data_IF_761081198717
#
_entry.id   IF_761081198717
#
_cell.length_a   1.000
_cell.length_b   1.000
_cell.length_c   1.000
_cell.angle_alpha   90.00
_cell.angle_beta   90.00
_cell.angle_gamma   90.00
#
_symmetry.space_group_name_H-M   'P 1'
#
loop_
_entity.id
_entity.type
_entity.pdbx_description
1 polymer ?
#
# COMPACT_ATOMS: atom_id res chain seq x y z
N UNK A 1 -3.50 -0.89 5.74
CA UNK A 1 -5.14 -1.25 5.81
C UNK A 1 -5.89 -0.03 6.68
N UNK A 2 -6.79 0.46 6.86
CA UNK A 2 -7.25 1.46 7.61
C UNK A 2 -8.50 -0.04 8.52
N UNK A 3 -8.38 0.46 9.81
CA UNK A 3 -8.98 -0.26 10.98
C UNK A 3 -9.95 1.29 11.64
N UNK A 4 -11.32 1.16 12.22
CA UNK A 4 -11.40 2.32 12.64
C UNK A 4 -12.44 1.90 13.87
N UNK A 5 -12.26 2.01 15.08
CA UNK A 5 -12.31 1.81 16.40
C UNK A 5 -13.85 3.20 17.19
N UNK A 6 -14.82 1.86 17.07
CA UNK A 6 -16.17 3.32 17.78
C UNK A 6 -15.83 3.33 18.96
N UNK A 7 -16.00 5.05 19.18
CA UNK A 7 -16.17 5.00 20.92
C UNK A 7 -14.81 4.45 21.76
N UNK A 8 -15.71 3.47 22.86
CA UNK A 8 -14.52 3.08 23.84
C UNK A 8 -14.65 1.80 23.25
N UNK A 9 -14.74 1.30 22.21
CA UNK A 9 -14.75 -0.67 22.21
C UNK A 9 -13.54 -0.92 21.88
N UNK A 10 -13.07 -1.46 22.97
CA UNK A 10 -12.03 -2.25 23.47
C UNK A 10 -10.61 -1.80 23.81
N UNK A 11 -10.49 -1.80 24.63
CA UNK A 11 -8.67 -1.39 25.80
C UNK A 11 -7.90 -1.53 24.73
N UNK A 12 -7.21 -1.31 23.53
CA UNK A 12 -6.23 -1.69 22.51
C UNK A 12 -5.21 -0.30 22.98
N UNK A 13 -3.83 -0.45 23.26
CA UNK A 13 -3.54 1.01 23.08
C UNK A 13 -3.57 2.05 22.53
N UNK A 14 -4.57 2.39 22.07
CA UNK A 14 -4.97 3.40 20.91
C UNK A 14 -5.74 4.69 21.74
N UNK A 15 -5.44 4.73 23.00
CA UNK A 15 -5.89 5.47 24.14
C UNK A 15 -4.68 7.27 23.43
N UNK A 16 -3.92 7.21 23.51
CA UNK A 16 -3.35 8.18 22.39
C UNK A 16 -3.54 8.80 21.59
N UNK A 17 -4.85 8.19 20.85
CA UNK A 17 -5.08 8.45 19.89
C UNK A 17 -6.61 9.29 20.04
N UNK A 18 -6.49 10.64 19.46
CA UNK A 18 -8.19 11.32 19.42
C UNK A 18 -8.96 10.49 18.76
N UNK A 19 -9.95 10.63 20.09
CA UNK A 19 -11.52 10.01 18.95
C UNK A 19 -11.84 11.39 18.06
N UNK A 20 -11.79 10.95 16.49
CA UNK A 20 -12.56 12.17 15.66
C UNK A 20 -13.84 11.80 14.57
N UNK A 21 -14.71 12.67 14.61
CA UNK A 21 -15.24 12.40 13.40
C UNK A 21 -14.56 12.05 12.04
N UNK A 22 -13.65 12.57 11.82
CA UNK A 22 -12.95 12.87 10.41
C UNK A 22 -11.65 12.16 10.51
N UNK A 23 -11.36 11.33 9.57
CA UNK A 23 -10.46 10.16 9.61
C UNK A 23 -9.49 10.57 8.54
N UNK A 24 -8.65 11.25 8.88
CA UNK A 24 -7.29 11.56 7.52
C UNK A 24 -6.37 10.31 7.27
N UNK A 25 -6.69 9.76 6.43
CA UNK A 25 -5.64 8.27 5.65
C UNK A 25 -4.82 8.63 4.80
N UNK A 26 -3.21 9.27 4.98
CA UNK A 26 -2.90 9.29 3.70
C UNK A 26 -1.94 8.11 3.80
N UNK A 27 -1.59 7.08 2.85
CA UNK A 27 -1.22 5.40 3.09
C UNK A 27 0.07 6.18 2.11
N UNK A 28 1.05 5.73 1.81
CA UNK A 28 2.04 5.31 0.91
C UNK A 28 1.47 4.43 -0.08
N UNK A 29 1.26 4.50 -1.19
CA UNK A 29 1.19 3.56 -2.65
C UNK A 29 2.67 3.60 -3.19
N UNK A 30 2.68 2.29 -3.73
CA UNK A 30 4.18 1.93 -4.79
C UNK A 30 3.61 1.48 -6.24
N UNK A 31 4.32 2.03 -7.21
CA UNK A 31 3.72 1.75 -8.31
C UNK A 31 4.62 0.16 -8.88
N UNK A 32 3.84 -0.75 -9.98
CA UNK A 32 4.27 -1.47 -10.47
C UNK A 32 4.36 -1.75 -11.91
N UNK A 33 5.31 -1.70 -12.69
CA UNK A 33 5.25 -1.10 -14.06
C UNK A 33 5.50 -2.79 -14.74
N UNK A 34 4.59 -2.81 -15.84
CA UNK A 34 4.44 -4.24 -16.43
C UNK A 34 4.96 -3.66 -17.91
N UNK A 35 5.96 -4.27 -18.08
CA UNK A 35 6.65 -4.45 -19.44
C UNK A 35 6.44 -5.58 -20.28
N UNK A 36 5.85 -5.46 -21.63
CA UNK A 36 5.51 -6.84 -22.59
C UNK A 36 6.00 -6.58 -23.53
N UNK A 37 6.77 -7.21 -24.12
CA UNK A 37 7.98 -7.61 -25.58
C UNK A 37 8.72 -5.83 -25.41
N UNK A 38 9.36 -6.08 -24.34
CA UNK A 38 10.77 -4.71 -24.20
C UNK A 38 9.36 -3.21 -23.90
N UNK A 39 7.97 -3.34 -23.83
CA UNK A 39 7.41 -1.87 -24.04
C UNK A 39 6.53 -2.04 -22.89
N UNK A 40 6.25 -0.28 -22.40
CA UNK A 40 5.75 -0.42 -21.30
C UNK A 40 4.19 -0.85 -21.38
N UNK A 41 3.48 -1.22 -20.80
CA UNK A 41 2.21 -1.53 -20.84
C UNK A 41 1.02 -0.70 -20.17
N UNK A 42 1.53 -1.30 -18.77
CA UNK A 42 0.51 -0.69 -17.60
C UNK A 42 1.52 -0.12 -16.57
N UNK A 43 0.95 0.43 -15.53
CA UNK A 43 1.71 0.86 -14.33
C UNK A 43 0.06 0.20 -13.02
N UNK A 44 0.23 -0.26 -12.38
CA UNK A 44 -0.91 -0.64 -11.15
C UNK A 44 -0.20 -0.36 -10.02
N UNK A 45 -1.20 -0.02 -8.88
CA UNK A 45 -1.01 0.75 -7.99
C UNK A 45 -1.28 -0.26 -6.66
N UNK A 46 0.03 -0.52 -5.66
CA UNK A 46 0.15 -1.25 -4.68
C UNK A 46 -0.08 -1.09 -3.54
N UNK A 47 -0.71 -0.32 -2.52
CA UNK A 47 -1.25 -0.04 -1.00
C UNK A 47 0.24 -0.32 -0.13
N UNK A 48 0.23 0.02 0.59
CA UNK A 48 1.11 -0.71 2.09
C UNK A 48 0.11 -1.63 2.70
N UNK A 49 0.83 -2.59 2.76
CA UNK A 49 0.23 -4.07 3.22
C UNK A 49 0.50 -3.85 4.36
N UNK A 50 1.82 -4.09 5.27
CA UNK A 50 1.84 -4.43 6.37
C UNK A 50 1.14 -3.60 7.63
N UNK A 51 1.42 -1.96 7.33
CA UNK A 51 0.78 -1.32 8.11
C UNK A 51 -0.63 -1.03 8.04
N UNK A 52 -1.21 -1.95 9.33
CA UNK A 52 -2.62 -1.53 10.18
C UNK A 52 -2.66 -0.22 10.94
N UNK A 53 -3.32 0.59 10.27
CA UNK A 53 -3.42 2.00 10.74
C UNK A 53 -4.25 2.48 11.47
N UNK A 54 -4.76 2.25 13.12
CA UNK A 54 -6.14 2.28 13.73
C UNK A 54 -6.44 3.74 13.60
N UNK A 55 -7.65 3.91 13.46
CA UNK A 55 -8.40 5.34 14.06
C UNK A 55 -9.61 4.91 14.71
N UNK A 56 -9.46 6.09 15.82
CA UNK A 56 -10.62 6.08 16.27
C UNK A 56 -11.83 6.95 16.49
N UNK A 57 -13.14 5.98 15.89
CA UNK A 57 -14.53 7.43 15.23
C UNK A 57 -14.84 7.57 16.64
N UNK A 58 -15.51 8.93 16.67
CA UNK A 58 -16.62 9.18 17.97
C UNK A 58 -17.84 9.75 17.19
N UNK A 59 -18.61 8.41 17.20
CA UNK A 59 -20.08 8.30 16.92
C UNK A 59 -20.79 9.22 17.82
N UNK A 60 -21.36 10.72 17.58
CA UNK A 60 -22.19 11.44 18.21
C UNK A 60 -23.25 11.23 17.30
N UNK A 61 -24.69 10.91 17.52
CA UNK A 61 -26.08 11.08 16.69
C UNK A 61 -26.06 12.57 16.22
N UNK A 62 -26.42 12.64 14.77
CA UNK A 62 -26.69 13.46 14.08
C UNK A 62 -25.23 14.03 13.36
N UNK A 63 -23.86 13.60 13.94
CA UNK A 63 -22.82 14.00 13.50
C UNK A 63 -22.11 13.40 11.97
N UNK A 64 -22.10 14.54 11.05
CA UNK A 64 -21.25 13.76 9.79
C UNK A 64 -19.81 13.27 9.91
N UNK A 65 -19.82 12.14 9.37
CA UNK A 65 -18.24 12.04 9.52
C UNK A 65 -17.99 11.84 7.97
N UNK A 66 -16.34 11.84 8.62
CA UNK A 66 -15.80 12.11 7.19
C UNK A 66 -14.20 11.05 7.06
N UNK A 67 -14.00 10.94 5.69
CA UNK A 67 -12.73 10.18 5.66
C UNK A 67 -11.78 10.99 4.47
N UNK A 68 -10.86 11.60 4.62
CA UNK A 68 -10.45 12.18 4.05
C UNK A 68 -8.93 11.30 3.21
N UNK A 69 -8.95 10.69 2.34
CA UNK A 69 -8.19 9.94 1.54
C UNK A 69 -6.98 10.62 0.77
N UNK A 70 -5.61 10.50 1.16
CA UNK A 70 -4.70 11.52 0.33
C UNK A 70 -3.61 10.72 0.59
N UNK A 71 -3.50 9.39 -0.96
CA UNK A 71 -2.41 9.01 -0.88
C UNK A 71 -1.21 9.23 -1.38
N UNK A 72 -0.07 9.12 -1.23
CA UNK A 72 1.51 9.26 -1.44
C UNK A 72 1.95 8.50 -2.26
N UNK A 73 2.30 8.64 -3.76
CA UNK A 73 3.03 7.67 -4.32
C UNK A 73 4.49 8.16 -4.14
N UNK A 74 4.84 6.37 -3.76
CA UNK A 74 6.81 6.74 -3.90
C UNK A 74 6.96 5.77 -4.90
N UNK A 75 7.62 6.31 -5.96
CA UNK A 75 8.12 6.02 -6.59
C UNK A 75 9.50 5.33 -7.08
N UNK A 76 10.18 5.48 -6.12
CA UNK A 76 11.94 4.69 -5.45
C UNK A 76 11.46 3.42 -5.14
N UNK A 77 10.21 3.13 -4.93
CA UNK A 77 9.95 1.69 -4.77
C UNK A 77 9.05 0.71 -5.50
N UNK A 78 9.44 1.44 -7.05
CA UNK A 78 8.64 1.01 -8.37
C UNK A 78 9.27 -0.71 -7.98
N UNK A 79 8.40 -1.77 -8.59
CA UNK A 79 9.04 -2.94 -9.34
C UNK A 79 8.68 -3.02 -10.37
N UNK A 80 9.18 -3.79 -11.36
CA UNK A 80 9.26 -4.03 -12.58
C UNK A 80 8.40 -5.61 -13.28
N UNK A 81 7.46 -6.00 -13.46
CA UNK A 81 7.79 -7.27 -14.39
C UNK A 81 7.64 -6.84 -15.83
N UNK A 82 8.28 -7.90 -15.62
CA UNK A 82 8.43 -7.98 -17.59
C UNK A 82 7.85 -9.47 -17.88
N UNK A 83 7.63 -9.22 -19.25
CA UNK A 83 6.64 -10.70 -20.26
C UNK A 83 7.05 -10.25 -21.15
N UNK A 84 7.73 -11.91 -21.58
CA UNK A 84 8.57 -11.67 -23.29
C UNK A 84 8.07 -14.02 -23.38
N UNK A 85 7.60 -13.59 -24.78
CA UNK A 85 6.66 -14.18 -25.68
C UNK A 85 8.01 -15.26 -25.80
N UNK A 86 8.18 -16.57 -25.43
CA UNK A 86 9.45 -17.50 -25.08
C UNK A 86 10.26 -17.24 -24.69
N UNK A 87 10.74 -15.82 -23.99
CA UNK A 87 11.87 -15.37 -23.08
C UNK A 87 11.59 -15.66 -21.54
N UNK A 88 10.47 -15.70 -21.24
CA UNK A 88 10.15 -15.89 -19.90
C UNK A 88 9.66 -14.86 -19.46
N UNK A 89 9.45 -14.52 -17.87
CA UNK A 89 8.86 -13.14 -16.99
C UNK A 89 9.66 -13.32 -16.17
N UNK A 90 9.90 -12.25 -15.51
CA UNK A 90 10.62 -11.93 -14.10
C UNK A 90 10.01 -10.28 -13.39
N UNK A 91 10.32 -10.66 -12.32
CA UNK A 91 9.96 -9.04 -11.73
C UNK A 91 11.42 -8.67 -10.72
N UNK A 92 11.71 -7.51 -11.51
CA UNK A 92 13.11 -6.96 -10.21
C UNK A 92 12.38 -5.87 -9.69
N UNK A 93 13.06 -5.93 -8.56
CA UNK A 93 12.43 -5.23 -7.37
C UNK A 93 13.51 -3.77 -7.19
N UNK A 94 13.22 -2.94 -6.08
CA UNK A 94 13.63 -1.98 -5.67
C UNK A 94 14.88 -2.56 -5.05
N UNK A 95 16.22 -2.18 -5.50
CA UNK A 95 17.51 -2.51 -4.80
C UNK A 95 18.14 -4.05 -5.41
N UNK A 96 17.56 -4.11 -6.90
CA UNK A 96 18.40 -5.13 -7.77
C UNK A 96 17.85 -6.89 -7.62
N UNK A 97 16.69 -7.20 -6.52
CA UNK A 97 16.62 -8.23 -6.74
C UNK A 97 15.61 -8.52 -7.96
N UNK A 98 16.12 -9.73 -8.47
CA UNK A 98 15.04 -10.10 -9.40
C UNK A 98 14.56 -11.70 -9.28
N UNK A 99 13.25 -11.84 -9.68
CA UNK A 99 12.66 -13.50 -9.38
C UNK A 99 12.29 -13.44 -10.58
N UNK A 100 12.56 -14.88 -10.91
CA UNK A 100 12.14 -15.15 -12.46
C UNK A 100 11.01 -15.88 -12.56
N UNK A 101 10.38 -16.62 -13.48
CA UNK A 101 9.27 -17.32 -13.61
C UNK A 101 8.33 -17.23 -12.97
N UNK A 102 7.66 -15.81 -12.56
CA UNK A 102 6.45 -14.98 -12.10
C UNK A 102 6.36 -13.91 -12.41
N UNK A 103 5.31 -13.53 -12.51
CA UNK A 103 4.59 -12.22 -12.43
C UNK A 103 4.28 -11.78 -10.88
N UNK A 104 4.22 -12.15 -10.33
CA UNK A 104 3.87 -12.25 -9.17
C UNK A 104 4.88 -10.92 -8.06
N UNK A 105 4.16 -9.87 -7.77
CA UNK A 105 4.96 -9.06 -6.56
C UNK A 105 4.72 -9.42 -5.55
N UNK A 106 6.19 -9.91 -4.87
CA UNK A 106 6.22 -9.90 -3.13
C UNK A 106 6.36 -8.58 -2.76
N UNK A 107 5.54 -8.07 -2.20
CA UNK A 107 5.44 -6.56 -2.01
C UNK A 107 6.63 -6.59 -0.74
N UNK A 108 6.95 -7.56 -0.24
CA UNK A 108 7.96 -7.48 0.93
C UNK A 108 9.24 -6.54 0.37
N UNK A 109 9.86 -7.29 -0.72
CA UNK A 109 11.09 -6.79 -1.34
C UNK A 109 11.06 -5.10 -2.06
N UNK A 110 9.44 -4.58 -2.03
CA UNK A 110 9.42 -2.65 -2.26
C UNK A 110 9.69 -1.92 -1.33
N UNK A 111 9.38 -2.52 -0.03
CA UNK A 111 9.63 -1.67 0.71
C UNK A 111 10.26 -1.94 2.04
N UNK A 112 10.92 -3.26 2.16
CA UNK A 112 12.14 -3.52 3.06
C UNK A 112 13.41 -3.12 2.71
N UNK A 113 14.44 -2.41 3.75
CA UNK A 113 15.48 -1.60 3.06
C UNK A 113 16.17 -2.91 3.30
N UNK A 114 16.88 -3.56 1.95
CA UNK A 114 17.99 -4.18 1.52
C UNK A 114 19.49 -3.21 2.12
N UNK A 115 19.74 -4.38 3.56
CA UNK A 115 20.96 -3.57 4.06
C UNK A 115 21.51 -4.70 3.23
#
# INVERSE_FOLDING_TARGET
GLIAFINDAVQTNISEIAASNTIDFSPVIYPVLEIVEGFPKSVSLQGEVLKMRPFRLKLTPGAKWKIIFKPKLDETKMAKVTVTNGKGEWVEYPGGKIDNGTQEVDFRFMYGNMK
#
